data_IF_880859150134
#
_entry.id   IF_880859150134
#
_cell.length_a   1.000
_cell.length_b   1.000
_cell.length_c   1.000
_cell.angle_alpha   90.00
_cell.angle_beta   90.00
_cell.angle_gamma   90.00
#
_symmetry.space_group_name_H-M   'P 1'
#
loop_
_entity.id
_entity.type
_entity.pdbx_description
1 polymer ?
#
# COMPACT_ATOMS: atom_id res chain seq x y z
N UNK A 1 10.16 23.72 -20.62
CA UNK A 1 9.32 23.92 -19.34
C UNK A 1 8.49 22.95 -18.84
N UNK A 2 9.53 22.99 -17.37
CA UNK A 2 8.67 21.55 -16.12
C UNK A 2 7.61 22.26 -15.48
N UNK A 3 6.92 21.17 -14.90
CA UNK A 3 5.33 21.83 -14.06
C UNK A 3 6.43 22.65 -12.91
N UNK A 4 5.55 23.50 -12.41
CA UNK A 4 5.77 24.27 -11.45
C UNK A 4 5.29 23.76 -10.01
N UNK A 5 4.30 22.24 -10.16
CA UNK A 5 3.79 22.29 -8.73
C UNK A 5 4.53 21.18 -7.67
N UNK A 6 4.53 21.72 -6.60
CA UNK A 6 5.21 20.98 -5.56
C UNK A 6 4.22 19.78 -5.48
N UNK A 7 5.64 18.69 -4.93
CA UNK A 7 5.26 16.91 -4.24
C UNK A 7 4.49 17.29 -3.19
N UNK A 8 4.02 18.20 -2.31
CA UNK A 8 3.45 18.16 -1.18
C UNK A 8 1.96 19.07 -2.33
N UNK A 9 1.61 19.80 -3.07
CA UNK A 9 0.68 20.05 -3.44
C UNK A 9 -0.18 19.11 -4.34
N UNK A 10 1.17 18.22 -5.40
CA UNK A 10 0.19 16.81 -5.95
C UNK A 10 -0.34 16.46 -4.95
N UNK A 11 -0.06 15.47 -3.81
CA UNK A 11 -0.33 14.60 -2.77
C UNK A 11 -1.44 15.27 -2.38
N UNK A 12 -1.73 16.83 -1.52
CA UNK A 12 -2.78 17.54 -1.31
C UNK A 12 -4.02 17.39 -2.39
N UNK A 13 -4.02 17.69 -3.53
CA UNK A 13 -4.85 17.29 -4.61
C UNK A 13 -4.89 16.12 -4.96
N UNK A 14 -4.58 14.89 -5.14
CA UNK A 14 -4.83 14.00 -4.99
C UNK A 14 -5.79 13.33 -3.97
N UNK A 15 -5.10 13.67 -2.60
CA UNK A 15 -6.06 13.21 -1.83
C UNK A 15 -7.43 14.06 -1.68
N UNK A 16 -7.33 15.22 -1.86
CA UNK A 16 -8.94 16.09 -2.33
C UNK A 16 -9.97 15.37 -2.92
N UNK A 17 -8.99 15.00 -4.47
CA UNK A 17 -10.49 14.14 -4.89
C UNK A 17 -10.24 12.48 -5.04
N UNK A 18 -9.37 12.08 -3.95
CA UNK A 18 -9.40 10.37 -3.74
C UNK A 18 -8.92 9.87 -4.80
N UNK A 19 -7.72 10.07 -5.36
CA UNK A 19 -6.98 9.55 -6.56
C UNK A 19 -6.16 9.00 -5.75
N UNK A 20 -5.64 7.84 -5.27
CA UNK A 20 -4.62 7.03 -5.18
C UNK A 20 -3.38 6.91 -6.74
N UNK A 21 -2.21 7.29 -6.17
CA UNK A 21 -1.40 7.44 -7.12
C UNK A 21 -0.40 6.47 -6.77
N UNK A 22 -0.18 5.03 -7.76
CA UNK A 22 1.03 4.29 -8.10
C UNK A 22 2.68 4.79 -8.28
N UNK A 23 3.32 5.14 -7.93
CA UNK A 23 4.81 5.69 -8.37
C UNK A 23 4.97 3.94 -8.82
N UNK A 24 6.10 4.23 -9.99
CA UNK A 24 7.00 2.96 -10.47
C UNK A 24 8.21 3.78 -10.24
N UNK A 25 9.29 3.57 -9.41
CA UNK A 25 10.69 4.16 -9.77
C UNK A 25 11.04 2.75 -10.71
N UNK A 26 12.24 3.26 -11.71
CA UNK A 26 12.92 2.88 -12.62
C UNK A 26 14.57 2.89 -12.64
N UNK A 27 15.40 2.16 -12.20
CA UNK A 27 17.02 1.84 -11.93
C UNK A 27 17.11 2.74 -10.64
N UNK A 28 18.41 3.24 -10.66
CA UNK A 28 19.08 3.79 -9.20
C UNK A 28 18.88 5.06 -9.26
N UNK A 29 18.75 5.84 -10.20
CA UNK A 29 18.71 7.13 -10.13
C UNK A 29 17.43 7.86 -9.98
N UNK A 30 16.58 7.16 -9.36
CA UNK A 30 15.40 7.74 -8.46
C UNK A 30 15.34 8.57 -7.43
N UNK A 31 14.18 9.65 -7.12
CA UNK A 31 13.90 10.13 -6.14
C UNK A 31 13.36 8.84 -4.91
N UNK A 32 13.69 7.91 -4.36
CA UNK A 32 12.90 7.15 -3.64
C UNK A 32 12.32 7.21 -2.60
N UNK A 33 12.80 8.66 -1.46
CA UNK A 33 11.88 9.55 -0.50
C UNK A 33 10.37 10.00 -1.04
N UNK A 34 10.85 10.51 -2.05
CA UNK A 34 9.64 11.65 -2.61
C UNK A 34 8.29 10.53 -3.22
N UNK A 35 9.15 9.41 -4.09
CA UNK A 35 8.05 8.34 -5.12
C UNK A 35 7.51 7.89 -3.75
N UNK A 36 7.90 7.35 -2.59
CA UNK A 36 7.00 6.66 -1.54
C UNK A 36 6.47 7.60 -0.68
N UNK A 37 6.51 8.81 -0.95
CA UNK A 37 5.54 9.81 -0.08
C UNK A 37 4.57 9.96 -0.72
N UNK A 38 4.40 10.11 -2.28
CA UNK A 38 3.73 10.02 -3.31
C UNK A 38 2.79 9.18 -3.10
N UNK A 39 3.08 7.92 -3.38
CA UNK A 39 2.21 6.93 -3.22
C UNK A 39 1.78 6.58 -1.76
N UNK A 40 2.56 6.40 -0.86
CA UNK A 40 1.38 6.12 0.88
C UNK A 40 0.46 7.66 0.70
N UNK A 41 0.74 8.34 0.84
CA UNK A 41 -0.28 9.83 1.39
C UNK A 41 -1.48 9.90 0.64
N UNK A 42 -1.07 9.05 -1.01
CA UNK A 42 -2.29 9.26 -1.63
C UNK A 42 -3.00 8.00 -1.41
N UNK A 43 -2.84 6.76 -0.35
CA UNK A 43 -3.51 5.83 -0.75
C UNK A 43 -3.03 4.46 -2.19
N UNK A 44 -1.96 4.86 -2.42
CA UNK A 44 -1.48 4.35 -3.91
C UNK A 44 -0.21 3.36 -3.28
N UNK A 45 0.46 2.99 -3.98
CA UNK A 45 1.88 2.13 -3.60
C UNK A 45 2.76 2.53 -4.35
N UNK A 46 4.43 2.52 -3.96
CA UNK A 46 5.21 2.42 -4.60
C UNK A 46 5.77 0.83 -5.30
N UNK A 47 6.09 0.75 -6.14
CA UNK A 47 7.00 -0.32 -6.93
C UNK A 47 8.48 0.06 -7.46
N UNK A 48 9.04 -0.92 -7.42
CA UNK A 48 10.48 -0.34 -7.69
C UNK A 48 11.10 -1.18 -8.76
N UNK A 49 11.11 -0.92 -9.96
CA UNK A 49 11.66 -1.88 -10.96
C UNK A 49 13.59 -1.78 -10.86
N UNK A 50 13.75 -2.01 -10.64
CA UNK A 50 15.70 -2.74 -11.14
C UNK A 50 15.81 -2.02 -12.37
N UNK A 51 15.12 -2.61 -13.12
CA UNK A 51 15.61 -2.64 -14.60
C UNK A 51 14.07 -1.93 -15.58
N UNK A 52 14.21 -1.55 -16.85
CA UNK A 52 13.24 -1.18 -17.44
C UNK A 52 12.54 -3.14 -17.94
N UNK A 53 13.43 -4.07 -17.82
CA UNK A 53 12.84 -5.27 -18.29
C UNK A 53 11.63 -5.91 -17.18
N UNK A 54 11.64 -5.44 -16.01
CA UNK A 54 11.59 -5.46 -14.74
C UNK A 54 9.83 -4.72 -14.90
N UNK A 55 9.53 -3.98 -15.55
CA UNK A 55 8.85 -2.90 -15.57
C UNK A 55 7.67 -3.93 -16.26
N UNK A 56 7.23 -4.66 -17.31
CA UNK A 56 5.98 -5.21 -17.60
C UNK A 56 5.61 -6.22 -16.31
N UNK A 57 6.60 -6.89 -15.11
CA UNK A 57 6.09 -7.61 -14.96
C UNK A 57 5.12 -6.84 -13.94
N UNK A 58 5.99 -5.47 -13.39
CA UNK A 58 5.02 -4.57 -12.23
C UNK A 58 3.61 -4.13 -12.99
N UNK A 59 3.90 -3.88 -14.30
CA UNK A 59 2.53 -3.44 -14.76
C UNK A 59 1.50 -4.38 -14.99
N UNK A 60 2.07 -5.90 -14.91
CA UNK A 60 1.46 -6.46 -14.63
C UNK A 60 0.67 -7.46 -13.60
N UNK A 61 1.21 -6.08 -12.31
CA UNK A 61 1.15 -6.39 -10.80
C UNK A 61 -0.18 -5.46 -11.22
N UNK A 62 0.33 -3.93 -11.22
CA UNK A 62 -0.47 -2.98 -11.18
C UNK A 62 -1.90 -3.33 -12.27
N UNK A 63 -1.93 -3.67 -13.11
CA UNK A 63 -3.32 -4.20 -14.31
C UNK A 63 -3.70 -5.46 -13.16
N UNK A 64 -3.10 -6.22 -12.38
CA UNK A 64 -4.24 -7.32 -12.18
C UNK A 64 -4.73 -6.67 -10.74
N UNK A 65 -4.10 -5.67 -10.00
CA UNK A 65 -4.93 -4.60 -8.91
C UNK A 65 -5.45 -3.76 -9.38
N UNK A 66 -5.44 -3.37 -10.42
CA UNK A 66 -6.33 -2.39 -11.38
C UNK A 66 -7.51 -2.98 -12.29
N UNK A 67 -7.09 -4.08 -12.25
CA UNK A 67 -8.05 -4.81 -13.77
C UNK A 67 -8.53 -6.56 -12.77
N UNK A 68 -9.07 -6.16 -11.84
CA UNK A 68 -9.86 -6.82 -11.39
C UNK A 68 -10.94 -6.02 -11.96
N UNK A 69 -11.57 -6.40 -13.44
CA UNK A 69 -12.39 -5.71 -13.85
C UNK A 69 -13.68 -4.98 -14.32
N UNK A 70 -13.92 -4.03 -14.46
CA UNK A 70 -15.48 -2.81 -14.34
C UNK A 70 -15.49 -2.57 -12.75
N UNK A 71 -15.18 -3.23 -12.01
CA UNK A 71 -15.23 -3.01 -10.80
C UNK A 71 -14.64 -2.20 -9.42
N UNK A 72 -13.75 -1.36 -10.08
CA UNK A 72 -12.31 -0.17 -9.56
C UNK A 72 -11.93 -1.44 -8.14
N UNK A 73 -10.99 -0.55 -7.29
CA UNK A 73 -10.44 -0.45 -6.06
C UNK A 73 -11.10 0.31 -5.08
N UNK A 74 -11.32 -0.26 -3.93
CA UNK A 74 -11.33 -0.14 -2.40
C UNK A 74 -10.63 -0.18 -1.49
N UNK A 75 -9.57 0.78 -0.82
CA UNK A 75 -9.36 0.51 -0.34
C UNK A 75 -9.81 0.80 1.42
N UNK A 76 -10.10 -0.51 1.95
CA UNK A 76 -10.74 -0.23 3.52
C UNK A 76 -9.89 -0.22 4.42
N UNK A 77 -10.28 1.14 5.29
CA UNK A 77 -9.18 0.92 6.65
C UNK A 77 -9.88 0.91 7.96
N UNK A 78 -10.14 0.16 8.74
CA UNK A 78 -11.10 -0.67 9.72
C UNK A 78 -10.13 -0.06 11.02
N UNK A 79 -10.71 0.02 12.61
CA UNK A 79 -10.13 0.12 13.62
C UNK A 79 -10.55 -1.23 14.20
N UNK A 80 -10.23 -1.88 14.55
CA UNK A 80 -10.88 -3.50 15.02
C UNK A 80 -10.80 -3.34 16.82
N UNK A 81 -12.04 -3.68 17.75
CA UNK A 81 -12.00 -3.33 19.06
C UNK A 81 -11.01 -4.64 19.99
N UNK A 82 -10.89 -6.07 18.94
CA UNK A 82 -9.99 -6.97 19.09
C UNK A 82 -8.12 -7.02 19.16
N UNK A 83 -7.42 -6.20 20.11
CA UNK A 83 -7.09 -5.72 20.04
C UNK A 83 -5.64 -6.81 20.35
N UNK A 84 -5.90 -7.72 20.91
CA UNK A 84 -5.33 -8.70 21.90
C UNK A 84 -4.25 -9.26 20.93
N UNK A 85 -2.61 -9.22 21.17
CA UNK A 85 -1.36 -9.47 20.62
C UNK A 85 -1.07 -11.12 21.13
N UNK A 86 -2.44 -12.23 20.56
CA UNK A 86 -2.50 -13.51 21.18
C UNK A 86 -1.88 -13.76 19.99
N UNK A 87 -1.59 -13.92 18.44
CA UNK A 87 -0.99 -14.80 17.59
C UNK A 87 -2.09 -15.75 17.03
N UNK A 88 -3.37 -15.09 17.02
CA UNK A 88 -4.58 -15.89 16.73
C UNK A 88 -5.06 -15.39 15.37
N UNK A 89 -5.72 -16.32 14.21
CA UNK A 89 -6.27 -15.97 13.33
C UNK A 89 -7.42 -15.50 13.10
N UNK A 90 -7.58 -14.24 13.08
CA UNK A 90 -9.22 -13.14 12.87
C UNK A 90 -9.48 -13.49 11.88
N UNK A 91 -11.15 -13.33 11.38
CA UNK A 91 -12.09 -13.76 10.18
C UNK A 91 -12.31 -11.95 9.69
N UNK A 92 -12.12 -11.19 9.02
CA UNK A 92 -12.66 -10.03 8.21
C UNK A 92 -13.63 -9.93 7.65
N UNK A 93 -14.86 -10.02 8.11
CA UNK A 93 -16.15 -9.85 7.03
C UNK A 93 -16.25 -8.22 6.75
N UNK A 94 -16.40 -8.54 5.08
CA UNK A 94 -17.27 -6.86 4.39
C UNK A 94 -18.31 -7.57 3.31
N UNK A 95 -19.00 -7.10 4.05
CA UNK A 95 -20.52 -6.92 3.65
C UNK A 95 -21.33 -5.91 2.95
N UNK A 96 -21.45 -6.26 1.74
CA UNK A 96 -22.05 -4.89 1.12
C UNK A 96 -23.44 -5.58 -0.11
N UNK A 97 -24.14 -4.96 0.52
CA UNK A 97 -25.81 -4.89 -0.49
C UNK A 97 -26.33 -6.22 -0.61
N UNK A 98 -26.03 -7.42 0.38
CA UNK A 98 -26.19 -8.77 0.18
C UNK A 98 -25.14 -9.54 -0.19
N UNK A 99 -24.04 -8.95 -0.57
CA UNK A 99 -22.92 -9.60 -0.85
C UNK A 99 -21.69 -9.84 0.49
N UNK A 100 -20.96 -11.13 0.51
CA UNK A 100 -19.60 -10.46 1.57
C UNK A 100 -18.27 -11.63 0.76
N UNK A 101 -17.54 -10.87 1.51
CA UNK A 101 -16.06 -10.94 1.47
C UNK A 101 -15.11 -11.21 2.12
N UNK A 102 -14.74 -12.14 2.58
CA UNK A 102 -13.84 -13.01 3.61
C UNK A 102 -12.31 -12.70 3.94
N UNK A 103 -11.36 -12.02 4.66
CA UNK A 103 -10.12 -12.23 4.45
C UNK A 103 -9.50 -12.38 5.79
N UNK A 104 -8.09 -13.52 5.87
CA UNK A 104 -7.88 -13.56 7.50
C UNK A 104 -6.45 -12.59 7.75
N UNK A 105 -6.39 -12.56 8.93
CA UNK A 105 -5.68 -11.35 9.80
C UNK A 105 -5.13 -11.98 10.93
N UNK A 106 -3.56 -12.51 10.77
CA UNK A 106 -2.83 -12.63 11.88
C UNK A 106 -2.59 -12.00 12.78
N UNK A 107 -3.18 -12.22 14.47
CA UNK A 107 -2.99 -11.07 15.43
C UNK A 107 -1.64 -10.94 15.25
N UNK A 108 -0.42 -10.00 15.07
CA UNK A 108 0.62 -10.34 16.19
C UNK A 108 0.79 -10.71 17.42
N UNK A 109 2.08 -11.42 17.88
CA UNK A 109 2.04 -11.98 19.22
C UNK A 109 2.70 -10.87 20.07
N UNK A 110 2.42 -11.02 21.42
CA UNK A 110 3.65 -10.43 21.81
C UNK A 110 4.79 -11.04 22.52
N UNK A 111 5.43 -10.26 21.49
CA UNK A 111 6.84 -11.20 21.54
C UNK A 111 7.43 -9.95 22.32
N UNK A 112 7.28 -10.03 24.14
CA UNK A 112 8.64 -9.82 24.62
C UNK A 112 9.94 -9.72 24.18
N UNK A 113 10.39 -8.36 24.08
CA UNK A 113 11.50 -8.41 23.67
C UNK A 113 12.57 -8.59 25.37
N UNK A 114 13.29 -9.59 25.45
CA UNK A 114 14.54 -8.83 26.48
C UNK A 114 15.29 -7.86 25.62
N UNK A 115 15.69 -7.05 26.34
CA UNK A 115 16.47 -5.86 26.25
C UNK A 115 17.98 -7.18 25.86
N UNK A 116 18.80 -6.15 25.14
CA UNK A 116 20.15 -6.96 24.74
C UNK A 116 20.43 -8.31 24.87
N UNK A 117 20.81 -8.96 23.19
CA UNK A 117 22.12 -9.64 23.01
C UNK A 117 23.02 -9.27 22.34
N UNK A 118 24.28 -8.69 22.76
CA UNK A 118 25.36 -8.67 21.60
C UNK A 118 25.54 -9.19 21.07
N UNK A 119 25.62 -8.95 19.85
CA UNK A 119 26.25 -10.19 18.54
C UNK A 119 28.05 -9.80 18.98
N UNK A 120 28.49 -10.88 19.18
CA UNK A 120 29.97 -11.14 18.71
C UNK A 120 29.94 -11.75 17.13
#
# INVERSE_FOLDING_TARGET
PLSRATLEGVIEQARMWRIPIFAIGIGDEISLPALQSLARKTGGEFLFAPSGEDVDALYSIVARRLGRGDQGYYQLTYRTSQYEKDGTTRTIIVKYQGDAGAAQYPAPRNLFWPLSKVFD
#
